data_IF_225269189943
#
_entry.id   IF_225269189943
#
_cell.length_a   1.000
_cell.length_b   1.000
_cell.length_c   1.000
_cell.angle_alpha   90.00
_cell.angle_beta   90.00
_cell.angle_gamma   90.00
#
_symmetry.space_group_name_H-M   'P 1'
#
loop_
_entity.id
_entity.type
_entity.pdbx_description
1 polymer ?
2 non-polymer ?
3 non-polymer ?
4 water ?
#
# COMPACT_ATOMS: atom_id res chain seq x y z
N UNK A 7 -15.78 -10.35 -0.98
CA UNK A 7 -14.42 -10.43 -1.59
C UNK A 7 -13.46 -9.42 -0.94
N UNK A 8 -12.18 -9.63 -1.15
CA UNK A 8 -11.15 -8.77 -0.59
C UNK A 8 -10.87 -7.53 -1.42
N UNK A 9 -11.75 -7.23 -2.38
CA UNK A 9 -11.58 -6.05 -3.20
C UNK A 9 -12.93 -5.46 -3.56
N UNK A 10 -12.94 -4.16 -3.84
CA UNK A 10 -14.16 -3.46 -4.21
C UNK A 10 -14.16 -3.17 -5.70
N UNK A 11 -15.17 -3.69 -6.39
CA UNK A 11 -15.28 -3.52 -7.84
C UNK A 11 -15.32 -2.08 -8.35
N UNK A 12 -16.19 -1.25 -7.76
CA UNK A 12 -16.29 0.11 -8.24
C UNK A 12 -15.03 0.93 -7.99
N UNK A 13 -14.26 0.54 -6.98
CA UNK A 13 -13.02 1.25 -6.71
C UNK A 13 -12.05 0.96 -7.86
N UNK A 14 -11.91 -0.32 -8.21
CA UNK A 14 -11.02 -0.68 -9.30
C UNK A 14 -11.50 -0.10 -10.63
N UNK A 15 -12.83 -0.05 -10.81
CA UNK A 15 -13.39 0.50 -12.04
C UNK A 15 -13.07 1.99 -12.18
N UNK A 16 -12.96 2.68 -11.06
CA UNK A 16 -12.62 4.10 -11.12
C UNK A 16 -11.22 4.30 -11.69
N UNK A 17 -10.28 3.52 -11.19
CA UNK A 17 -8.90 3.65 -11.64
C UNK A 17 -8.70 3.22 -13.08
N UNK A 18 -9.54 2.31 -13.56
CA UNK A 18 -9.42 1.81 -14.92
C UNK A 18 -10.08 2.76 -15.93
N UNK A 19 -10.89 3.69 -15.43
CA UNK A 19 -11.56 4.64 -16.31
C UNK A 19 -11.03 6.07 -16.16
N UNK A 20 -10.11 6.26 -15.22
CA UNK A 20 -9.53 7.58 -14.99
C UNK A 20 -8.01 7.49 -14.85
N UNK A 21 -7.43 6.43 -15.40
CA UNK A 21 -5.99 6.19 -15.33
C UNK A 21 -5.13 7.34 -15.86
N UNK A 22 -5.57 7.98 -16.94
CA UNK A 22 -4.78 9.07 -17.51
C UNK A 22 -4.71 10.25 -16.55
N UNK A 23 -5.86 10.69 -16.06
CA UNK A 23 -5.90 11.82 -15.14
C UNK A 23 -5.20 11.49 -13.82
N UNK A 24 -5.50 10.32 -13.27
CA UNK A 24 -4.91 9.93 -12.00
C UNK A 24 -3.39 9.79 -12.04
N UNK A 25 -2.87 9.33 -13.17
CA UNK A 25 -1.43 9.12 -13.34
C UNK A 25 -0.64 10.43 -13.34
N UNK A 26 -1.35 11.56 -13.41
CA UNK A 26 -0.69 12.86 -13.41
C UNK A 26 -0.34 13.37 -12.01
N UNK A 27 -0.97 12.81 -10.99
CA UNK A 27 -0.70 13.27 -9.64
C UNK A 27 0.40 12.44 -8.97
N UNK A 28 1.40 13.14 -8.45
CA UNK A 28 2.53 12.49 -7.78
C UNK A 28 2.33 12.46 -6.27
N UNK A 29 2.54 11.28 -5.65
CA UNK A 29 2.36 11.22 -4.20
C UNK A 29 3.50 11.91 -3.46
N UNK A 30 3.26 12.28 -2.20
CA UNK A 30 4.28 12.92 -1.38
C UNK A 30 5.31 11.86 -1.03
N UNK A 31 6.58 12.25 -0.95
CA UNK A 31 7.64 11.28 -0.68
C UNK A 31 8.21 11.23 0.72
N UNK A 32 7.70 12.05 1.62
CA UNK A 32 8.19 12.09 2.99
C UNK A 32 8.28 10.72 3.66
N UNK A 33 7.17 9.98 3.67
CA UNK A 33 7.18 8.67 4.32
C UNK A 33 8.03 7.66 3.55
N UNK A 34 8.16 7.82 2.24
CA UNK A 34 8.98 6.90 1.45
C UNK A 34 10.45 7.08 1.83
N UNK A 35 10.89 8.33 1.93
CA UNK A 35 12.27 8.59 2.28
C UNK A 35 12.60 7.99 3.64
N UNK A 36 11.69 8.13 4.60
CA UNK A 36 11.90 7.56 5.92
C UNK A 36 11.98 6.04 5.86
N UNK A 37 11.06 5.45 5.10
CA UNK A 37 10.98 4.01 4.90
C UNK A 37 12.29 3.44 4.35
N UNK A 38 12.74 3.99 3.23
CA UNK A 38 13.97 3.54 2.60
C UNK A 38 15.18 3.70 3.52
N UNK A 39 15.13 4.72 4.39
CA UNK A 39 16.23 4.96 5.31
C UNK A 39 16.32 3.90 6.39
N UNK A 40 15.28 3.09 6.52
CA UNK A 40 15.23 2.03 7.53
C UNK A 40 15.57 0.68 6.90
N UNK A 41 15.95 0.68 5.63
CA UNK A 41 16.28 -0.55 4.92
C UNK A 41 17.74 -0.61 4.46
N UNK A 42 18.27 -1.83 4.30
CA UNK A 42 19.66 -1.94 3.85
C UNK A 42 19.68 -1.63 2.36
N UNK A 43 20.81 -1.13 1.86
CA UNK A 43 20.91 -0.81 0.44
C UNK A 43 20.61 -2.07 -0.38
N UNK A 44 19.88 -1.90 -1.47
CA UNK A 44 19.56 -3.02 -2.35
C UNK A 44 18.48 -3.96 -1.85
N UNK A 45 17.78 -3.57 -0.79
CA UNK A 45 16.73 -4.41 -0.23
C UNK A 45 15.69 -4.80 -1.28
N UNK A 46 15.10 -5.98 -1.09
CA UNK A 46 14.08 -6.51 -1.98
C UNK A 46 12.74 -5.99 -1.47
N UNK A 47 12.06 -5.19 -2.30
CA UNK A 47 10.80 -4.58 -1.90
C UNK A 47 9.63 -4.92 -2.81
N UNK A 48 8.50 -5.27 -2.20
CA UNK A 48 7.28 -5.54 -2.94
C UNK A 48 6.44 -4.29 -2.80
N UNK A 49 5.95 -3.74 -3.90
CA UNK A 49 5.06 -2.59 -3.80
C UNK A 49 3.67 -3.04 -4.21
N UNK A 50 2.71 -2.80 -3.33
CA UNK A 50 1.32 -3.15 -3.58
C UNK A 50 0.64 -1.86 -4.03
N UNK A 51 -0.36 -1.98 -4.90
CA UNK A 51 -1.09 -0.82 -5.39
C UNK A 51 -0.19 0.34 -5.75
N UNK A 52 0.82 0.06 -6.57
CA UNK A 52 1.80 1.08 -6.97
C UNK A 52 1.28 2.25 -7.79
N UNK A 53 0.04 2.16 -8.27
CA UNK A 53 -0.52 3.23 -9.06
C UNK A 53 0.28 3.52 -10.32
N UNK A 54 0.59 4.79 -10.55
CA UNK A 54 1.33 5.24 -11.72
C UNK A 54 2.83 4.92 -11.68
N UNK A 55 3.29 4.34 -10.57
CA UNK A 55 4.68 3.96 -10.45
C UNK A 55 5.72 4.99 -10.06
N UNK A 56 5.29 6.17 -9.60
CA UNK A 56 6.24 7.21 -9.22
C UNK A 56 7.19 6.78 -8.12
N UNK A 57 6.66 6.09 -7.11
CA UNK A 57 7.49 5.67 -6.00
C UNK A 57 8.36 4.46 -6.35
N UNK A 58 7.85 3.58 -7.20
CA UNK A 58 8.64 2.42 -7.60
C UNK A 58 9.83 2.95 -8.40
N UNK A 59 9.59 3.99 -9.19
CA UNK A 59 10.65 4.61 -9.99
C UNK A 59 11.74 5.15 -9.08
N UNK A 60 11.32 5.83 -8.01
CA UNK A 60 12.27 6.40 -7.06
C UNK A 60 13.05 5.30 -6.34
N UNK A 62 13.68 2.22 -7.38
CA UNK A 62 14.61 1.59 -8.33
C UNK A 62 15.83 2.47 -8.54
N UNK A 63 15.59 3.76 -8.72
CA UNK A 63 16.70 4.70 -8.93
C UNK A 63 17.62 4.71 -7.71
N UNK A 64 17.04 4.47 -6.54
CA UNK A 64 17.76 4.45 -5.27
C UNK A 64 18.49 3.13 -5.01
N UNK A 65 18.45 2.23 -5.99
CA UNK A 65 19.14 0.95 -5.87
C UNK A 65 18.39 -0.24 -5.33
N UNK A 66 17.11 -0.09 -5.01
CA UNK A 66 16.36 -1.21 -4.48
C UNK A 66 15.86 -2.14 -5.58
N UNK A 67 15.62 -3.41 -5.20
CA UNK A 67 15.12 -4.44 -6.11
C UNK A 67 13.62 -4.43 -5.83
N UNK A 68 12.88 -3.74 -6.70
CA UNK A 68 11.45 -3.58 -6.55
C UNK A 68 10.56 -4.41 -7.46
N UNK A 69 9.61 -5.12 -6.85
CA UNK A 69 8.63 -5.92 -7.56
C UNK A 69 7.37 -5.06 -7.45
N UNK A 70 7.11 -4.26 -8.46
CA UNK A 70 5.96 -3.36 -8.47
C UNK A 70 4.70 -4.03 -9.00
N UNK A 71 3.60 -3.86 -8.28
CA UNK A 71 2.32 -4.46 -8.68
C UNK A 71 1.17 -3.49 -8.41
N UNK A 72 0.08 -3.68 -9.13
CA UNK A 72 -1.13 -2.88 -8.92
C UNK A 72 -2.33 -3.71 -9.34
N UNK A 73 -3.48 -3.44 -8.73
CA UNK A 73 -4.67 -4.20 -9.07
C UNK A 73 -5.32 -3.76 -10.36
N UNK A 74 -4.99 -2.56 -10.83
CA UNK A 74 -5.56 -2.05 -12.07
C UNK A 74 -4.66 -2.28 -13.26
N UNK A 75 -5.13 -3.07 -14.25
CA UNK A 75 -4.31 -3.33 -15.43
C UNK A 75 -3.94 -2.00 -16.12
N UNK A 76 -4.89 -1.07 -16.15
CA UNK A 76 -4.68 0.23 -16.79
C UNK A 76 -3.57 1.04 -16.10
N UNK A 77 -3.60 1.10 -14.78
CA UNK A 77 -2.56 1.83 -14.05
C UNK A 77 -1.24 1.08 -14.13
N UNK A 78 -1.30 -0.24 -14.06
CA UNK A 78 -0.09 -1.04 -14.15
C UNK A 78 0.57 -0.79 -15.50
N UNK A 79 -0.24 -0.58 -16.53
CA UNK A 79 0.30 -0.32 -17.86
C UNK A 79 1.00 1.04 -17.90
N UNK A 80 0.43 2.02 -17.22
CA UNK A 80 0.99 3.37 -17.14
C UNK A 80 2.31 3.31 -16.38
N UNK A 81 2.30 2.58 -15.28
CA UNK A 81 3.50 2.44 -14.47
C UNK A 81 4.61 1.73 -15.24
N UNK A 82 4.25 0.71 -16.02
CA UNK A 82 5.25 -0.03 -16.78
C UNK A 82 5.92 0.86 -17.82
N UNK A 83 5.16 1.79 -18.39
CA UNK A 83 5.72 2.69 -19.39
C UNK A 83 6.68 3.67 -18.70
N UNK A 84 6.30 4.17 -17.54
CA UNK A 84 7.14 5.10 -16.81
C UNK A 84 8.43 4.44 -16.31
N UNK A 85 8.31 3.23 -15.78
CA UNK A 85 9.48 2.52 -15.24
C UNK A 85 10.33 1.88 -16.32
N UNK A 86 9.73 1.55 -17.46
CA UNK A 86 10.49 0.88 -18.50
C UNK A 86 10.82 -0.50 -17.96
N UNK A 87 9.89 -1.03 -17.17
CA UNK A 87 10.01 -2.36 -16.56
C UNK A 87 8.62 -2.94 -16.40
N UNK A 88 8.52 -4.27 -16.19
CA UNK A 88 7.22 -4.94 -16.03
C UNK A 88 6.52 -4.66 -14.71
N UNK A 89 5.31 -4.11 -14.76
CA UNK A 89 4.54 -3.86 -13.55
C UNK A 89 3.39 -4.83 -13.68
N UNK A 90 3.38 -5.87 -12.85
CA UNK A 90 2.32 -6.86 -12.96
C UNK A 90 1.01 -6.51 -12.29
N UNK A 91 -0.06 -7.08 -12.84
CA UNK A 91 -1.39 -6.86 -12.31
C UNK A 91 -1.63 -7.89 -11.22
N UNK A 93 -4.09 -8.28 -7.44
CA UNK A 93 -4.95 -7.76 -6.39
C UNK A 93 -4.28 -8.17 -5.08
N UNK A 94 -4.46 -7.39 -4.03
CA UNK A 94 -3.83 -7.68 -2.74
C UNK A 94 -4.01 -9.12 -2.28
N UNK A 95 -5.24 -9.61 -2.30
CA UNK A 95 -5.55 -10.96 -1.85
C UNK A 95 -4.93 -12.07 -2.69
N UNK A 96 -4.33 -11.72 -3.83
CA UNK A 96 -3.70 -12.71 -4.69
C UNK A 96 -2.25 -12.96 -4.29
N UNK A 97 -1.75 -12.18 -3.34
CA UNK A 97 -0.37 -12.35 -2.88
C UNK A 97 -0.23 -13.72 -2.23
N UNK A 98 0.82 -14.45 -2.60
CA UNK A 98 1.04 -15.77 -2.02
C UNK A 98 2.52 -16.10 -1.84
N UNK A 99 3.35 -15.06 -1.80
CA UNK A 99 4.79 -15.25 -1.62
C UNK A 99 5.13 -15.61 -0.19
N UNK A 100 6.26 -16.28 0.00
CA UNK A 100 6.71 -16.68 1.33
C UNK A 100 8.17 -16.28 1.54
N UNK A 101 8.39 -15.47 2.57
CA UNK A 101 9.73 -14.99 2.94
C UNK A 101 10.53 -14.60 1.71
N UNK A 102 9.96 -13.72 0.90
CA UNK A 102 10.63 -13.29 -0.32
C UNK A 102 11.04 -11.83 -0.37
N UNK A 103 10.49 -11.00 0.52
CA UNK A 103 10.78 -9.58 0.50
C UNK A 103 11.35 -9.02 1.80
N UNK A 104 12.34 -8.14 1.68
CA UNK A 104 12.93 -7.51 2.86
C UNK A 104 11.95 -6.47 3.38
N UNK A 105 11.09 -5.98 2.49
CA UNK A 105 10.12 -4.95 2.86
C UNK A 105 8.93 -4.93 1.92
N UNK A 106 7.82 -4.38 2.41
CA UNK A 106 6.61 -4.25 1.60
C UNK A 106 6.14 -2.80 1.76
N UNK A 107 5.89 -2.15 0.63
CA UNK A 107 5.44 -0.76 0.60
C UNK A 107 4.04 -0.70 0.02
N UNK A 108 3.11 -0.13 0.78
CA UNK A 108 1.73 -0.04 0.31
C UNK A 108 1.21 1.36 0.64
N UNK A 109 1.47 2.30 -0.26
CA UNK A 109 1.06 3.67 -0.06
C UNK A 109 -0.37 3.95 -0.53
N UNK A 110 -1.21 4.36 0.41
CA UNK A 110 -2.60 4.70 0.14
C UNK A 110 -3.35 3.74 -0.76
N UNK A 111 -3.27 2.45 -0.45
CA UNK A 111 -3.96 1.46 -1.27
C UNK A 111 -4.70 0.41 -0.46
N UNK A 112 -4.14 -0.01 0.67
CA UNK A 112 -4.84 -1.00 1.48
C UNK A 112 -6.08 -0.39 2.11
N UNK A 113 -6.21 0.93 1.96
CA UNK A 113 -7.37 1.65 2.47
C UNK A 113 -8.60 1.33 1.63
N UNK A 114 -8.39 0.61 0.53
CA UNK A 114 -9.47 0.20 -0.37
C UNK A 114 -9.91 -1.24 -0.12
N UNK A 115 -9.36 -1.86 0.92
CA UNK A 115 -9.73 -3.23 1.24
C UNK A 115 -10.94 -3.28 2.18
N UNK A 116 -11.98 -4.04 1.79
CA UNK A 116 -13.17 -4.15 2.63
C UNK A 116 -12.74 -4.49 4.04
N UNK A 117 -13.29 -3.78 5.03
CA UNK A 117 -12.93 -3.99 6.44
C UNK A 117 -12.79 -5.44 6.89
N UNK A 118 -13.79 -6.26 6.60
CA UNK A 118 -13.77 -7.66 7.03
C UNK A 118 -12.70 -8.53 6.38
N UNK A 119 -12.03 -8.00 5.37
CA UNK A 119 -11.00 -8.77 4.69
C UNK A 119 -9.59 -8.24 4.91
N UNK A 120 -9.47 -7.09 5.57
CA UNK A 120 -8.14 -6.51 5.78
C UNK A 120 -7.20 -7.43 6.55
N UNK A 121 -7.67 -8.01 7.65
CA UNK A 121 -6.82 -8.89 8.45
C UNK A 121 -6.23 -10.02 7.62
N UNK A 122 -7.04 -10.63 6.77
CA UNK A 122 -6.55 -11.72 5.93
C UNK A 122 -5.49 -11.25 4.96
N UNK A 123 -5.67 -10.04 4.43
CA UNK A 123 -4.69 -9.48 3.49
C UNK A 123 -3.38 -9.21 4.23
N UNK A 124 -3.49 -8.66 5.44
CA UNK A 124 -2.29 -8.36 6.22
C UNK A 124 -1.54 -9.65 6.56
N UNK A 125 -2.28 -10.75 6.71
CA UNK A 125 -1.66 -12.04 7.02
C UNK A 125 -0.83 -12.51 5.81
N UNK A 126 -1.34 -12.28 4.61
CA UNK A 126 -0.61 -12.66 3.40
C UNK A 126 0.69 -11.88 3.34
N UNK A 127 0.64 -10.61 3.74
CA UNK A 127 1.83 -9.77 3.72
C UNK A 127 2.83 -10.25 4.75
N UNK A 128 2.33 -10.65 5.93
CA UNK A 128 3.19 -11.15 6.99
C UNK A 128 3.99 -12.35 6.44
N UNK A 129 3.28 -13.26 5.77
CA UNK A 129 3.93 -14.44 5.20
C UNK A 129 4.93 -14.12 4.11
N UNK A 130 4.65 -13.10 3.30
CA UNK A 130 5.52 -12.69 2.21
C UNK A 130 6.81 -12.03 2.66
N UNK A 131 6.79 -11.45 3.85
CA UNK A 131 7.96 -10.78 4.41
C UNK A 131 8.97 -11.78 4.95
N UNK A 132 10.24 -11.42 4.85
CA UNK A 132 11.29 -12.25 5.40
C UNK A 132 11.37 -11.87 6.86
N UNK A 133 11.87 -12.78 7.72
CA UNK A 133 11.97 -12.47 9.14
C UNK A 133 12.74 -11.15 9.32
N UNK A 134 12.20 -10.25 10.13
CA UNK A 134 12.83 -8.96 10.36
C UNK A 134 12.45 -7.91 9.33
N UNK A 135 11.61 -8.30 8.37
CA UNK A 135 11.19 -7.38 7.31
C UNK A 135 10.33 -6.22 7.77
N UNK A 136 10.35 -5.14 6.97
CA UNK A 136 9.57 -3.93 7.27
C UNK A 136 8.38 -3.77 6.32
N UNK A 137 7.22 -3.48 6.89
CA UNK A 137 6.00 -3.31 6.10
C UNK A 137 5.29 -2.00 6.44
N UNK A 138 5.15 -1.14 5.43
CA UNK A 138 4.50 0.15 5.59
C UNK A 138 3.20 0.19 4.79
N UNK A 139 2.17 0.78 5.39
CA UNK A 139 0.89 0.94 4.73
C UNK A 139 0.25 2.21 5.29
N UNK A 140 -0.34 3.01 4.42
CA UNK A 140 -1.02 4.22 4.90
C UNK A 140 -2.51 4.07 4.64
N UNK A 141 -3.31 4.71 5.49
CA UNK A 141 -4.78 4.63 5.39
C UNK A 141 -5.41 5.98 5.65
N UNK A 142 -6.60 6.20 5.08
CA UNK A 142 -7.34 7.44 5.35
C UNK A 142 -8.14 7.14 6.61
N UNK A 143 -7.91 7.92 7.67
CA UNK A 143 -8.61 7.70 8.93
C UNK A 143 -10.07 8.13 8.90
N UNK A 144 -10.86 7.54 9.79
CA UNK A 144 -12.27 7.86 9.88
C UNK A 144 -12.94 7.10 11.01
N UNK A 145 -14.27 7.12 11.03
CA UNK A 145 -15.02 6.42 12.07
C UNK A 145 -16.06 5.47 11.46
N UNK A 146 -15.69 4.81 10.38
CA UNK A 146 -16.58 3.88 9.73
C UNK A 146 -16.37 3.87 8.23
N UNK A 147 -16.44 2.69 7.63
CA UNK A 147 -16.25 2.55 6.19
C UNK A 147 -17.24 3.39 5.40
N UNK A 148 -16.83 3.79 4.20
CA UNK A 148 -17.69 4.59 3.35
C UNK A 148 -17.21 4.60 1.92
N UNK A 149 -17.81 5.46 1.10
CA UNK A 149 -17.45 5.57 -0.32
C UNK A 149 -17.49 7.04 -0.72
N UNK A 150 -16.46 7.53 -1.42
CA UNK A 150 -16.44 8.93 -1.81
C UNK A 150 -17.30 9.24 -3.04
N UNK A 151 -17.27 10.50 -3.45
CA UNK A 151 -18.07 10.95 -4.59
C UNK A 151 -17.60 10.36 -5.92
N UNK A 152 -16.43 9.73 -5.90
CA UNK A 152 -15.86 9.13 -7.10
C UNK A 152 -16.14 7.62 -7.14
N UNK A 153 -16.92 7.15 -6.18
CA UNK A 153 -17.31 5.74 -6.05
C UNK A 153 -16.21 4.86 -5.47
N UNK A 154 -15.19 5.47 -4.88
CA UNK A 154 -14.10 4.70 -4.29
C UNK A 154 -14.39 4.35 -2.83
N UNK A 155 -14.25 3.07 -2.51
CA UNK A 155 -14.48 2.57 -1.16
C UNK A 155 -13.26 2.83 -0.26
N UNK A 156 -13.52 3.26 0.98
CA UNK A 156 -12.45 3.49 1.96
C UNK A 156 -12.86 2.81 3.26
N UNK A 157 -11.92 2.16 3.94
CA UNK A 157 -12.28 1.51 5.20
C UNK A 157 -12.32 2.50 6.37
N UNK A 158 -11.88 3.73 6.12
CA UNK A 158 -11.87 4.82 7.11
C UNK A 158 -11.76 4.36 8.56
N UNK A 159 -10.62 3.74 8.93
CA UNK A 159 -10.40 3.25 10.28
C UNK A 159 -9.69 4.21 11.22
N UNK A 160 -9.70 3.84 12.49
CA UNK A 160 -9.02 4.61 13.53
C UNK A 160 -7.73 3.84 13.76
N UNK A 161 -6.77 4.44 14.47
CA UNK A 161 -5.53 3.74 14.74
C UNK A 161 -5.81 2.50 15.59
N UNK A 162 -6.74 2.64 16.53
CA UNK A 162 -7.09 1.50 17.40
C UNK A 162 -7.63 0.32 16.61
N UNK A 163 -8.47 0.60 15.62
CA UNK A 163 -9.06 -0.44 14.80
C UNK A 163 -7.95 -1.09 13.96
N UNK A 164 -7.08 -0.28 13.38
CA UNK A 164 -5.99 -0.83 12.58
C UNK A 164 -5.10 -1.73 13.43
N UNK A 165 -4.73 -1.28 14.63
CA UNK A 165 -3.90 -2.08 15.50
C UNK A 165 -4.55 -3.42 15.83
N UNK A 166 -5.87 -3.43 16.02
CA UNK A 166 -6.57 -4.67 16.32
C UNK A 166 -6.48 -5.64 15.14
N UNK A 167 -6.62 -5.12 13.93
CA UNK A 167 -6.54 -5.96 12.73
C UNK A 167 -5.11 -6.47 12.50
N UNK A 168 -4.12 -5.61 12.74
CA UNK A 168 -2.73 -6.04 12.57
C UNK A 168 -2.40 -7.15 13.57
N UNK A 169 -2.91 -7.02 14.78
CA UNK A 169 -2.65 -8.04 15.81
C UNK A 169 -3.29 -9.37 15.44
N UNK A 170 -4.46 -9.32 14.81
CA UNK A 170 -5.12 -10.55 14.42
C UNK A 170 -4.41 -11.21 13.24
N UNK A 171 -3.83 -10.38 12.37
CA UNK A 171 -3.13 -10.88 11.19
C UNK A 171 -1.90 -11.71 11.52
N UNK A 172 -1.15 -11.28 12.53
CA UNK A 172 0.05 -12.02 12.89
C UNK A 172 0.84 -11.35 13.99
N UNK A 173 1.95 -11.98 14.37
CA UNK A 173 2.79 -11.45 15.42
C UNK A 173 3.77 -10.44 14.84
N UNK A 174 3.70 -9.20 15.32
CA UNK A 174 4.61 -8.16 14.85
C UNK A 174 5.57 -7.79 15.97
N UNK A 175 6.86 -7.70 15.62
CA UNK A 175 7.88 -7.35 16.61
C UNK A 175 7.72 -5.92 17.08
N UNK A 176 7.18 -5.06 16.22
CA UNK A 176 6.95 -3.67 16.56
C UNK A 176 5.90 -3.07 15.63
N UNK A 177 5.18 -2.09 16.16
CA UNK A 177 4.13 -1.40 15.41
C UNK A 177 4.23 0.09 15.70
N UNK A 178 4.57 0.86 14.67
CA UNK A 178 4.70 2.31 14.80
C UNK A 178 3.65 3.00 13.92
N UNK A 179 3.05 4.07 14.43
CA UNK A 179 2.03 4.78 13.68
C UNK A 179 2.23 6.28 13.80
N UNK A 180 2.16 6.98 12.68
CA UNK A 180 2.28 8.43 12.67
C UNK A 180 1.19 8.94 11.73
N UNK A 181 0.78 10.18 11.90
CA UNK A 181 -0.26 10.73 11.05
C UNK A 181 0.24 11.90 10.22
N UNK A 182 -0.50 12.22 9.17
CA UNK A 182 -0.16 13.36 8.33
C UNK A 182 -1.49 13.95 7.88
N UNK A 183 -1.44 15.19 7.44
CA UNK A 183 -2.62 15.90 6.99
C UNK A 183 -2.41 16.23 5.51
N UNK A 184 -3.39 15.92 4.68
CA UNK A 184 -3.27 16.20 3.26
C UNK A 184 -4.60 16.11 2.54
N UNK A 185 -4.62 16.57 1.29
CA UNK A 185 -5.84 16.56 0.49
C UNK A 185 -5.89 15.29 -0.35
N UNK A 186 -7.06 14.67 -0.44
CA UNK A 186 -7.20 13.48 -1.24
C UNK A 186 -7.39 13.86 -2.69
N UNK A 187 -7.47 12.86 -3.56
CA UNK A 187 -7.67 13.10 -4.99
C UNK A 187 -8.95 13.91 -5.18
N UNK A 188 -9.95 13.65 -4.34
CA UNK A 188 -11.23 14.34 -4.42
C UNK A 188 -11.19 15.77 -3.89
N UNK A 189 -9.97 16.24 -3.58
CA UNK A 189 -9.75 17.59 -3.09
C UNK A 189 -10.29 17.84 -1.69
N UNK A 190 -10.69 16.77 -1.01
CA UNK A 190 -11.19 16.89 0.36
C UNK A 190 -10.04 16.70 1.34
N UNK A 191 -10.04 17.49 2.40
CA UNK A 191 -9.00 17.39 3.41
C UNK A 191 -9.16 16.05 4.13
N UNK A 192 -8.04 15.38 4.41
CA UNK A 192 -8.12 14.09 5.09
C UNK A 192 -6.85 13.80 5.90
N UNK A 193 -7.01 12.98 6.92
CA UNK A 193 -5.87 12.59 7.74
C UNK A 193 -5.47 11.18 7.32
N UNK A 194 -4.17 10.97 7.21
CA UNK A 194 -3.64 9.67 6.82
C UNK A 194 -2.87 9.09 7.99
N UNK A 195 -3.05 7.80 8.22
CA UNK A 195 -2.35 7.08 9.28
C UNK A 195 -1.34 6.20 8.57
N UNK A 196 -0.08 6.32 8.99
CA UNK A 196 1.03 5.57 8.41
C UNK A 196 1.47 4.50 9.39
N UNK A 197 1.20 3.24 9.05
CA UNK A 197 1.55 2.13 9.93
C UNK A 197 2.78 1.38 9.45
N UNK A 198 3.81 1.33 10.29
CA UNK A 198 5.04 0.62 9.94
C UNK A 198 5.23 -0.50 10.94
N UNK A 199 5.28 -1.73 10.44
CA UNK A 199 5.47 -2.88 11.32
C UNK A 199 6.67 -3.73 10.91
N UNK A 200 7.23 -4.43 11.88
CA UNK A 200 8.38 -5.30 11.67
C UNK A 200 7.98 -6.73 11.97
N UNK A 201 8.35 -7.66 11.08
CA UNK A 201 8.08 -9.07 11.28
C UNK A 201 9.18 -9.58 12.20
N UNK A 202 8.85 -10.48 13.14
CA UNK A 202 9.86 -11.01 14.07
C UNK A 202 11.07 -11.63 13.38
N UNK A 203 12.22 -11.50 14.03
CA UNK A 203 13.47 -12.04 13.52
C UNK A 203 13.46 -13.57 13.63
N UNK A 204 14.32 -14.22 12.84
CA UNK A 204 14.42 -15.67 12.85
C UNK A 204 15.02 -16.16 14.17
#
# INVERSE_FOLDING_TARGET
XEPDXTQAFDDDTLRFYRGNATAYAERQPRSATLTKFLGELPAGAKILELGCGAGYQAEAXLAAGFDVDATDGSPELAAEASRRLGRPVRTXLFHQLDAIDAYDAVWAHACLLHVPRDELADVLKLIWRALKPGGLFYASYKSGEGEGRDKLARYYNYPSEEWLRARYAEAGTWASVAVESSEGKGFDQELAQFLHVSVRKPELEHHHHHH
#
